data_IF_279955682885
#
_entry.id   IF_279955682885
#
_cell.length_a   1.000
_cell.length_b   1.000
_cell.length_c   1.000
_cell.angle_alpha   90.00
_cell.angle_beta   90.00
_cell.angle_gamma   90.00
#
_symmetry.space_group_name_H-M   'P 1'
#
loop_
_entity.id
_entity.type
_entity.pdbx_description
1 polymer ?
#
# COMPACT_ATOMS: atom_id res chain seq x y z
N UNK A 1 -21.40 -11.44 4.50
CA UNK A 1 -20.16 -10.96 4.36
C UNK A 1 -19.47 -11.63 4.73
N UNK A 2 -18.27 -11.92 4.31
CA UNK A 2 -17.07 -13.33 5.05
C UNK A 2 -16.51 -11.86 5.24
N UNK A 3 -15.93 -12.47 6.58
CA UNK A 3 -14.93 -11.22 7.17
C UNK A 3 -13.49 -11.77 7.07
N UNK A 4 -12.48 -11.67 6.50
CA UNK A 4 -11.07 -12.20 6.62
C UNK A 4 -10.78 -12.56 8.38
N UNK A 5 -10.15 -13.74 8.28
CA UNK A 5 -9.44 -13.84 9.59
C UNK A 5 -8.02 -13.00 9.47
N UNK A 6 -7.01 -12.96 10.15
CA UNK A 6 -5.65 -12.59 9.73
C UNK A 6 -5.22 -12.80 9.07
N UNK A 7 -5.34 -15.02 9.32
CA UNK A 7 -4.85 -15.70 8.42
C UNK A 7 -5.25 -15.78 7.17
N UNK A 8 -5.92 -15.51 6.76
CA UNK A 8 -6.73 -15.54 5.27
C UNK A 8 -5.93 -14.42 4.96
N UNK A 9 -6.34 -13.02 5.51
CA UNK A 9 -5.46 -12.06 4.94
C UNK A 9 -3.99 -11.89 4.79
N UNK A 10 -3.32 -12.79 5.33
CA UNK A 10 -2.13 -12.84 4.62
C UNK A 10 -1.56 -14.25 3.88
N UNK A 11 -2.26 -15.31 3.87
CA UNK A 11 -2.69 -15.90 2.87
C UNK A 11 -3.04 -15.20 1.62
N UNK A 12 -3.53 -14.50 1.32
CA UNK A 12 -4.03 -13.65 0.44
C UNK A 12 -2.60 -12.73 -0.33
N UNK A 13 -2.27 -11.78 0.91
CA UNK A 13 -1.56 -11.12 0.43
C UNK A 13 -0.02 -11.61 0.00
N UNK A 14 0.11 -12.83 0.15
CA UNK A 14 1.44 -13.64 -0.26
C UNK A 14 1.45 -14.76 -1.26
N UNK A 15 -0.08 -14.61 -1.73
CA UNK A 15 -0.23 -15.83 -2.40
C UNK A 15 0.22 -15.60 -4.13
N UNK A 16 1.21 -16.17 -4.53
CA UNK A 16 1.77 -15.66 -5.68
C UNK A 16 2.25 -13.86 -5.93
N UNK A 17 1.94 -13.11 -6.74
CA UNK A 17 2.47 -11.87 -7.66
C UNK A 17 1.11 -11.24 -7.34
N UNK A 18 0.95 -10.12 -6.53
CA UNK A 18 0.17 -9.59 -6.09
C UNK A 18 0.27 -7.81 -6.37
N UNK A 19 -0.51 -6.99 -6.68
CA UNK A 19 -0.45 -5.39 -6.57
C UNK A 19 -1.42 -4.88 -5.83
N UNK A 20 -0.58 -3.91 -5.18
CA UNK A 20 -1.53 -3.34 -4.73
C UNK A 20 -1.97 -1.65 -4.96
N UNK A 21 -2.83 -1.02 -4.24
CA UNK A 21 -3.13 0.21 -4.73
C UNK A 21 -2.54 1.36 -3.69
N UNK A 22 -2.22 1.69 -3.91
CA UNK A 22 -1.57 3.16 -2.44
C UNK A 22 -2.43 4.04 -2.72
N UNK A 23 -3.21 4.35 -1.92
CA UNK A 23 -3.79 6.00 -1.39
C UNK A 23 -2.71 6.50 -0.56
N UNK A 24 -2.85 7.94 -1.11
CA UNK A 24 -2.06 9.10 -0.21
C UNK A 24 -2.99 10.64 -0.42
N UNK A 25 -2.83 10.95 0.43
CA UNK A 25 -3.94 12.45 0.34
C UNK A 25 -3.03 13.68 0.25
N UNK A 26 -3.07 14.44 -1.11
CA UNK A 26 -2.68 15.65 -1.18
C UNK A 26 -2.80 16.93 -0.20
N UNK A 27 -1.99 18.11 -0.53
CA UNK A 27 -2.42 19.14 0.39
C UNK A 27 -3.90 19.37 0.10
N UNK A 28 -4.36 19.20 -0.83
CA UNK A 28 -5.66 20.34 -0.94
C UNK A 28 -6.82 19.20 -0.62
N UNK A 29 -6.29 18.15 0.32
CA UNK A 29 -7.30 17.00 0.58
C UNK A 29 -7.90 15.62 -0.47
N UNK A 30 -7.31 15.68 -1.89
CA UNK A 30 -7.60 15.17 -2.64
C UNK A 30 -6.98 13.47 -3.07
N UNK A 31 -7.64 12.58 -3.22
CA UNK A 31 -6.93 11.63 -2.96
C UNK A 31 -5.86 11.39 -3.97
N UNK A 32 -4.94 10.45 -4.01
CA UNK A 32 -3.89 10.14 -4.74
C UNK A 32 -3.42 8.81 -4.66
N UNK A 33 -4.33 7.92 -5.93
CA UNK A 33 -4.09 6.44 -5.80
C UNK A 33 -3.39 6.26 -7.12
N UNK A 34 -2.50 4.94 -6.78
CA UNK A 34 -1.56 4.59 -7.73
C UNK A 34 -1.21 3.10 -7.49
N UNK A 35 -1.34 2.23 -8.72
CA UNK A 35 -0.67 0.95 -8.38
C UNK A 35 0.82 0.66 -7.96
N UNK A 36 0.80 -0.18 -7.34
CA UNK A 36 2.50 -0.55 -6.83
C UNK A 36 2.90 -2.21 -6.62
N UNK A 37 4.01 -2.46 -6.41
CA UNK A 37 4.27 -3.69 -6.29
C UNK A 37 4.71 -3.80 -4.43
N UNK A 38 4.41 -4.57 -4.18
CA UNK A 38 4.49 -5.02 -2.39
C UNK A 38 5.04 -6.19 -1.94
N UNK A 39 5.43 -6.37 -0.73
CA UNK A 39 5.80 -7.21 0.12
C UNK A 39 5.34 -7.12 1.19
N UNK A 40 5.00 -8.46 1.49
CA UNK A 40 4.45 -8.65 3.84
C UNK A 40 5.62 -8.92 3.55
N UNK A 41 6.33 -8.51 4.94
CA UNK A 41 7.36 -8.96 5.85
C UNK A 41 7.19 -8.81 7.35
N UNK A 42 7.05 -10.10 8.01
CA UNK A 42 5.94 -10.27 9.00
C UNK A 42 4.29 -9.37 8.81
N UNK A 43 4.27 -8.07 9.83
CA UNK A 43 3.53 -7.24 9.76
C UNK A 43 3.42 -6.24 8.71
N UNK A 44 4.47 -6.17 8.31
CA UNK A 44 4.97 -4.71 7.66
C UNK A 44 4.62 -4.85 5.82
N UNK A 45 3.90 -3.87 5.45
CA UNK A 45 3.69 -3.66 3.89
C UNK A 45 5.10 -2.98 3.24
N UNK A 46 6.24 -3.57 2.63
CA UNK A 46 7.45 -2.91 2.07
C UNK A 46 6.73 -2.97 0.33
N UNK A 47 7.57 -1.33 0.00
CA UNK A 47 7.38 -0.93 -1.30
C UNK A 47 8.14 -0.28 -1.36
N UNK A 48 8.83 0.28 -3.19
CA UNK A 48 9.45 1.00 -3.44
C UNK A 48 8.72 2.20 -3.55
N UNK A 49 8.90 3.84 -3.45
CA UNK A 49 9.12 5.07 -3.69
C UNK A 49 10.17 5.77 -4.18
N UNK A 50 10.03 6.61 -4.99
CA UNK A 50 11.33 7.60 -5.35
C UNK A 50 10.73 9.14 -4.40
N UNK A 51 11.21 9.42 -3.37
CA UNK A 51 11.15 10.25 -2.91
C UNK A 51 10.10 11.76 -3.43
N UNK A 52 10.51 12.28 -4.47
CA UNK A 52 10.07 13.60 -5.56
C UNK A 52 8.67 12.87 -6.55
N UNK A 53 8.41 11.64 -5.54
CA UNK A 53 7.23 11.50 -6.65
C UNK A 53 5.52 12.24 -5.58
N UNK A 54 4.90 12.24 -6.17
CA UNK A 54 3.52 12.52 -5.70
C UNK A 54 3.19 11.75 -4.43
N UNK A 55 3.19 10.93 -4.71
CA UNK A 55 3.10 9.64 -3.26
C UNK A 55 4.32 9.48 -2.45
N UNK A 56 5.59 9.89 -2.99
CA UNK A 56 6.59 10.46 -1.70
C UNK A 56 6.80 11.37 -0.96
N UNK A 57 6.44 12.59 -1.63
CA UNK A 57 5.83 14.06 -1.29
C UNK A 57 4.83 13.79 -0.11
N UNK A 58 3.77 13.41 -0.04
CA UNK A 58 2.64 12.71 0.78
C UNK A 58 2.71 12.18 1.56
N UNK A 59 3.88 11.02 1.82
CA UNK A 59 4.32 10.12 2.62
C UNK A 59 4.70 10.71 3.38
N UNK A 60 5.80 11.69 3.05
CA UNK A 60 6.74 12.22 3.50
C UNK A 60 6.44 13.29 4.70
N UNK A 61 5.22 13.57 4.31
CA UNK A 61 4.72 14.78 4.89
C UNK A 61 4.12 14.35 6.61
N UNK A 62 3.40 13.41 6.04
CA UNK A 62 2.60 12.87 7.09
C UNK A 62 2.75 11.84 7.75
#
# INVERSE_FOLDING_TARGET
>A
MHEMSDEERRAFLTAGTRTGKLATIRRDGRPHVVPIWFLLDGDEVLLTTGADTVKGRNILRD
#
